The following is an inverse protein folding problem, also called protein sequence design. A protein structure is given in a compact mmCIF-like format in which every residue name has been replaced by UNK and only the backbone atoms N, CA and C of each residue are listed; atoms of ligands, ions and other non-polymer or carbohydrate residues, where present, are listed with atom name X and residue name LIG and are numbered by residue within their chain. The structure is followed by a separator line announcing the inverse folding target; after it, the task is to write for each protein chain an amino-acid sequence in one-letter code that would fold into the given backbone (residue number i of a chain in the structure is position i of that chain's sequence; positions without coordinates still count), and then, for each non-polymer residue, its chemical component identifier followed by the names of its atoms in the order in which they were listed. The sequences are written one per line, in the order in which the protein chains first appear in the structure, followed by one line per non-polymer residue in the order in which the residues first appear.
data_IF_618683736156
#
_entry.id   IF_618683736156
#
_cell.length_a   1.000
_cell.length_b   1.000
_cell.length_c   1.000
_cell.angle_alpha   90.00
_cell.angle_beta   90.00
_cell.angle_gamma   90.00
#
_symmetry.space_group_name_H-M   'P 1'
#
loop_
_entity.id
_entity.type
_entity.pdbx_description
1 polymer ?
#
# COMPACT_ATOMS: atom_id res chain seq x y z
N UNK A 1 -8.52 -1.41 -15.89
CA UNK A 1 -8.64 -1.51 -17.21
C UNK A 1 -8.39 -2.56 -17.90
N UNK A 2 -7.42 -3.61 -17.21
CA UNK A 2 -6.78 -4.59 -17.56
C UNK A 2 -6.87 -6.01 -17.38
N UNK A 3 -8.13 -5.84 -16.76
CA UNK A 3 -8.76 -7.39 -16.29
C UNK A 3 -10.27 -7.34 -16.65
N UNK A 4 -10.73 -8.33 -16.52
CA UNK A 4 -12.25 -8.82 -17.26
C UNK A 4 -13.50 -8.73 -15.78
N UNK A 5 -13.18 -7.69 -14.75
CA UNK A 5 -13.39 -7.28 -13.32
C UNK A 5 -14.32 -6.33 -13.41
N UNK A 6 -15.29 -6.04 -12.89
CA UNK A 6 -16.49 -4.59 -12.59
C UNK A 6 -16.00 -3.75 -11.36
N UNK A 7 -15.69 -2.65 -11.40
CA UNK A 7 -15.21 -1.60 -10.25
C UNK A 7 -16.45 -0.49 -10.30
N UNK A 8 -16.53 0.03 -9.17
CA UNK A 8 -17.66 0.99 -8.71
C UNK A 8 -16.80 2.11 -8.10
N UNK A 9 -16.24 2.77 -9.22
CA UNK A 9 -15.74 3.92 -8.97
C UNK A 9 -14.02 3.81 -9.05
N UNK A 10 -13.66 4.11 -7.88
CA UNK A 10 -12.07 3.83 -7.38
C UNK A 10 -11.79 2.88 -6.28
N UNK A 11 -12.97 2.20 -6.35
CA UNK A 11 -13.16 0.43 -4.94
C UNK A 11 -13.13 -0.15 -5.90
N UNK A 12 -11.78 -1.25 -5.87
CA UNK A 12 -12.12 -2.72 -6.18
C UNK A 12 -13.18 -3.27 -5.59
N UNK A 13 -13.84 -4.18 -6.58
CA UNK A 13 -14.88 -4.91 -6.25
C UNK A 13 -14.62 -5.93 -4.64
N UNK A 14 -15.87 -6.17 -4.40
CA UNK A 14 -15.78 -7.03 -3.19
C UNK A 14 -14.97 -8.76 -3.66
N UNK A 15 -15.10 -8.79 -4.99
CA UNK A 15 -14.69 -9.77 -5.14
C UNK A 15 -13.22 -10.28 -5.62
N UNK A 16 -12.90 -9.04 -5.40
CA UNK A 16 -11.16 -8.90 -6.04
C UNK A 16 -10.24 -8.55 -4.77
N UNK A 17 -11.20 -8.24 -3.50
CA UNK A 17 -10.19 -8.20 -2.90
C UNK A 17 -9.06 -9.08 -1.71
N UNK A 18 -8.16 -8.75 -1.59
CA UNK A 18 -7.02 -9.76 -1.22
C UNK A 18 -7.30 -10.32 0.31
N UNK A 19 -7.59 -11.07 0.53
CA UNK A 19 -7.62 -11.78 1.84
C UNK A 19 -7.00 -13.50 2.24
N UNK A 20 -6.35 -13.26 3.52
CA UNK A 20 -5.95 -14.46 3.76
C UNK A 20 -6.19 -15.71 3.17
N UNK A 21 -7.65 -15.83 3.02
CA UNK A 21 -8.46 -17.00 2.22
C UNK A 21 -8.19 -17.19 0.45
N UNK A 22 -7.65 -16.18 -0.20
CA UNK A 22 -7.00 -16.31 -1.55
C UNK A 22 -5.65 -15.41 -1.99
N UNK A 23 -5.21 -15.43 -0.56
CA UNK A 23 -3.41 -14.96 -0.44
C UNK A 23 -2.60 -15.16 -1.60
N UNK A 24 -2.39 -17.05 -1.97
CA UNK A 24 -1.87 -17.40 -2.67
C UNK A 24 -1.95 -17.26 -3.81
N UNK A 25 -3.25 -17.23 -4.71
CA UNK A 25 -3.68 -16.88 -5.95
C UNK A 25 -3.50 -15.30 -6.47
N UNK A 26 -3.95 -14.65 -4.85
CA UNK A 26 -3.41 -12.98 -5.13
C UNK A 26 -2.08 -12.56 -5.64
N UNK A 27 -0.91 -13.37 -4.67
CA UNK A 27 0.24 -13.77 -5.14
C UNK A 27 0.15 -14.26 -6.26
N UNK A 28 -0.14 -15.50 -6.99
CA UNK A 28 -0.03 -15.89 -8.34
C UNK A 28 -0.54 -14.85 -9.40
N UNK A 29 -1.32 -14.16 -9.18
CA UNK A 29 -1.71 -13.27 -10.35
C UNK A 29 -0.89 -11.74 -10.56
N UNK A 30 -0.41 -11.30 -9.13
CA UNK A 30 0.17 -10.42 -9.10
C UNK A 30 1.86 -10.65 -10.18
N UNK A 31 2.14 -11.77 -9.58
CA UNK A 31 3.64 -12.05 -10.39
C UNK A 31 3.44 -11.99 -11.93
N UNK A 32 2.15 -13.26 -12.40
CA UNK A 32 1.61 -13.11 -13.90
C UNK A 32 2.04 -11.98 -14.46
N UNK A 33 0.92 -11.30 -13.49
CA UNK A 33 1.08 -9.70 -14.45
C UNK A 33 1.63 -8.86 -14.44
N UNK A 34 2.78 -8.79 -13.41
CA UNK A 34 4.37 -8.51 -13.47
C UNK A 34 5.31 -8.79 -14.37
N UNK A 35 5.25 -9.93 -14.77
CA UNK A 35 5.75 -10.74 -15.75
C UNK A 35 5.28 -10.54 -17.40
N UNK A 36 4.02 -10.61 -17.26
CA UNK A 36 3.34 -10.40 -18.68
C UNK A 36 3.45 -8.72 -19.21
N UNK A 37 3.79 -7.98 -18.17
CA UNK A 37 3.85 -6.37 -18.62
C UNK A 37 5.13 -6.16 -18.60
N UNK A 38 6.38 -6.66 -17.66
CA UNK A 38 7.68 -6.60 -17.65
C UNK A 38 7.27 -5.35 -16.80
N UNK A 39 6.67 -5.04 -15.06
CA UNK A 39 6.92 -4.12 -14.89
C UNK A 39 6.74 -4.33 -13.39
N UNK A 40 6.85 -3.45 -12.27
CA UNK A 40 6.15 -3.73 -10.97
C UNK A 40 5.04 -3.26 -10.99
N UNK A 41 4.04 -4.35 -10.16
CA UNK A 41 2.72 -3.95 -9.59
C UNK A 41 2.46 -3.73 -8.36
N UNK A 42 1.50 -2.83 -8.17
CA UNK A 42 0.99 -2.63 -6.77
C UNK A 42 -0.42 -2.54 -7.02
N UNK A 43 -0.45 -3.91 -5.83
CA UNK A 43 -2.50 -3.61 -5.60
C UNK A 43 -2.49 -3.57 -4.10
N UNK A 44 -3.58 -2.27 -3.84
CA UNK A 44 -3.50 -2.09 -2.46
C UNK A 44 -4.81 -2.62 -1.91
N UNK A 45 -5.06 -2.48 -0.95
CA UNK A 45 -6.69 -2.58 -0.49
C UNK A 45 -6.59 -3.20 1.24
N UNK A 46 -6.76 -4.10 1.71
CA UNK A 46 -6.76 -4.99 3.16
C UNK A 46 -5.35 -5.44 3.20
N UNK A 47 -5.10 -6.15 2.16
CA UNK A 47 -3.59 -6.49 2.32
C UNK A 47 -2.95 -6.50 0.99
N UNK A 48 -1.59 -5.70 0.97
CA UNK A 48 -1.53 -5.22 -0.15
C UNK A 48 -0.13 -5.84 -0.89
N UNK A 49 -0.11 -5.79 -2.05
CA UNK A 49 0.97 -6.48 -2.94
C UNK A 49 1.77 -5.88 -3.33
N UNK A 50 3.22 -6.25 -3.61
CA UNK A 50 3.95 -5.30 -4.51
C UNK A 50 4.48 -6.09 -4.89
N UNK A 51 4.92 -6.78 -5.84
CA UNK A 51 5.52 -7.69 -6.91
C UNK A 51 6.42 -7.20 -8.60
N UNK A 52 7.10 -7.82 -8.50
CA UNK A 52 7.56 -8.19 -10.15
C UNK A 52 7.33 -9.89 -10.66
N UNK A 53 8.34 -10.20 -11.06
CA UNK A 53 8.07 -11.57 -12.35
C UNK A 53 8.01 -12.65 -11.49
N UNK A 54 9.14 -12.67 -10.11
CA UNK A 54 9.94 -13.52 -9.31
C UNK A 54 9.70 -13.21 -7.76
N UNK A 55 9.60 -12.02 -7.43
CA UNK A 55 9.24 -11.56 -5.99
C UNK A 55 7.87 -11.19 -6.08
N UNK A 56 7.14 -11.40 -4.21
CA UNK A 56 6.08 -10.63 -4.10
C UNK A 56 6.05 -10.22 -2.75
N UNK A 57 6.09 -9.08 -2.31
CA UNK A 57 6.01 -8.33 -1.11
C UNK A 57 4.39 -8.84 -0.81
N UNK A 58 4.08 -9.49 0.27
CA UNK A 58 2.69 -8.96 0.88
C UNK A 58 2.77 -8.06 2.18
N UNK A 59 2.17 -6.72 2.55
CA UNK A 59 2.32 -5.73 3.10
C UNK A 59 0.79 -6.12 3.95
N UNK A 60 0.92 -5.58 5.54
CA UNK A 60 0.00 -5.81 6.03
C UNK A 60 -0.34 -4.41 7.68
N UNK A 61 0.84 -3.17 6.68
CA UNK A 61 0.44 -2.40 7.19
C UNK A 61 -0.56 -1.35 6.59
N UNK A 62 -1.21 -0.52 7.85
CA UNK A 62 -2.20 0.54 7.52
C UNK A 62 -3.77 0.19 8.56
N UNK A 63 -4.83 0.68 8.46
CA UNK A 63 -5.90 0.39 8.84
C UNK A 63 -7.09 1.04 8.82
N UNK A 64 -8.19 -0.45 8.69
CA UNK A 64 -9.53 0.27 7.29
C UNK A 64 -9.93 1.94 8.06
N UNK A 65 -9.81 2.23 9.12
CA UNK A 65 -10.15 3.88 8.84
C UNK A 65 -9.09 4.73 7.58
N UNK A 66 -8.56 4.42 7.03
CA UNK A 66 -7.84 5.00 6.56
C UNK A 66 -8.55 5.30 4.85
N UNK A 67 -9.83 4.20 5.15
CA UNK A 67 -10.39 3.86 3.80
C UNK A 67 -11.35 5.13 3.59
N UNK A 68 -11.97 5.52 5.06
CA UNK A 68 -12.54 6.76 4.79
C UNK A 68 -12.25 8.12 4.42
N UNK A 69 -10.69 8.61 4.32
CA UNK A 69 -9.96 9.45 4.14
C UNK A 69 -10.42 9.61 2.05
N UNK A 70 -10.51 10.77 1.65
CA UNK A 70 -10.19 10.66 0.33
C UNK A 70 -9.11 11.39 0.32
N UNK A 71 -8.34 10.57 -0.82
CA UNK A 71 -7.00 10.90 -1.50
C UNK A 71 -5.67 10.37 -0.93
N UNK A 72 -5.70 9.06 0.04
CA UNK A 72 -5.10 8.58 0.44
C UNK A 72 -4.04 7.54 -0.77
N UNK A 73 -4.73 7.23 -1.62
CA UNK A 73 -4.47 6.12 -2.45
C UNK A 73 -3.42 7.66 -3.80
N UNK A 74 -3.94 8.16 -4.24
CA UNK A 74 -3.19 9.70 -5.00
C UNK A 74 -2.08 10.07 -3.91
N UNK A 75 -2.13 10.11 -2.70
CA UNK A 75 -0.86 10.27 -1.83
C UNK A 75 0.40 9.05 -1.66
N UNK A 76 -0.30 7.84 -2.09
CA UNK A 76 0.70 6.77 -2.17
C UNK A 76 1.22 6.99 -3.49
N UNK A 77 0.69 6.89 -4.48
CA UNK A 77 1.23 7.43 -5.61
C UNK A 77 2.39 8.28 -5.54
N UNK A 78 1.83 9.73 -5.41
CA UNK A 78 2.92 10.32 -5.69
C UNK A 78 4.20 10.36 -4.53
N UNK A 79 3.96 9.26 -3.25
CA UNK A 79 5.21 8.80 -2.41
C UNK A 79 6.20 7.79 -3.12
N UNK A 80 5.14 6.72 -3.96
CA UNK A 80 6.18 5.75 -4.95
C UNK A 80 6.65 6.35 -5.69
N UNK A 81 6.12 7.12 -6.59
CA UNK A 81 6.92 7.94 -7.25
C UNK A 81 8.31 8.93 -7.01
N UNK A 82 8.45 9.45 -5.28
CA UNK A 82 9.49 9.81 -4.83
C UNK A 82 10.52 8.75 -4.46
N UNK A 83 9.86 7.38 -4.01
CA UNK A 83 10.48 6.44 -3.38
C UNK A 83 11.04 5.47 -4.81
N UNK A 84 10.81 5.45 -5.69
CA UNK A 84 11.62 4.97 -7.49
C UNK A 84 12.12 5.88 -7.82
N UNK A 85 12.36 7.10 -7.74
CA UNK A 85 13.00 8.05 -8.33
C UNK A 85 14.41 8.22 -7.45
N UNK A 86 14.41 8.27 -6.27
CA UNK A 86 15.26 8.07 -5.18
C UNK A 86 16.21 6.63 -5.32
N UNK A 87 15.26 5.62 -5.66
CA UNK A 87 15.79 3.99 -5.73
C UNK A 87 15.92 3.82 -6.93
N UNK A 88 16.28 4.13 -8.33
CA UNK A 88 16.41 3.36 -9.47
C UNK A 88 16.74 2.01 -9.81
N UNK A 89 17.66 1.67 -8.97
CA UNK A 89 18.26 0.36 -9.59
C UNK A 89 17.47 -0.53 -8.27
N UNK A 90 16.43 -0.54 -7.80
CA UNK A 90 15.61 -1.11 -6.37
C UNK A 90 14.17 -0.67 -6.83
N UNK A 91 13.39 -1.19 -7.93
CA UNK A 91 12.20 -0.72 -7.96
C UNK A 91 11.11 -1.31 -6.84
N UNK A 92 11.59 -2.84 -7.03
CA UNK A 92 10.39 -3.86 -5.70
C UNK A 92 10.17 -3.21 -4.79
N UNK A 93 11.80 -2.80 -4.45
CA UNK A 93 11.35 -2.57 -3.39
C UNK A 93 11.28 -1.40 -2.77
N UNK A 94 11.68 -0.63 -3.52
CA UNK A 94 11.25 1.02 -3.00
C UNK A 94 9.46 1.07 -3.39
N UNK A 95 9.11 0.32 -4.39
CA UNK A 95 7.84 0.69 -4.25
C UNK A 95 7.24 -0.18 -3.28
N UNK A 96 7.64 -1.41 -2.11
CA UNK A 96 7.10 -2.01 -1.67
C UNK A 96 6.94 -1.05 -0.22
N UNK A 97 8.34 -0.52 -0.22
CA UNK A 97 9.30 0.66 0.85
C UNK A 97 8.07 1.77 1.09
N UNK A 98 7.27 2.61 0.09
CA UNK A 98 6.30 3.56 -0.28
C UNK A 98 5.09 2.89 0.09
N UNK A 99 4.67 1.65 0.18
CA UNK A 99 3.38 1.36 0.62
C UNK A 99 3.21 0.88 2.14
N UNK A 100 4.27 0.29 2.79
CA UNK A 100 4.54 -0.06 3.63
C UNK A 100 4.33 1.52 4.74
N UNK A 101 5.27 2.64 4.21
CA UNK A 101 5.72 3.49 4.72
C UNK A 101 4.30 4.47 4.89
N UNK A 102 3.12 4.47 3.88
CA UNK A 102 2.08 4.80 4.04
C UNK A 102 1.17 3.99 4.71
N UNK A 103 1.37 2.92 4.77
CA UNK A 103 0.34 1.97 5.78
C UNK A 103 1.05 2.38 7.13
N UNK A 104 2.06 2.54 7.90
CA UNK A 104 2.70 2.80 9.09
C UNK A 104 2.18 3.88 9.27
N UNK A 105 2.21 4.84 8.32
CA UNK A 105 1.86 6.46 8.67
C UNK A 105 0.45 6.47 8.89
N UNK A 106 -0.33 6.04 8.40
CA UNK A 106 -1.39 5.40 8.71
C UNK A 106 -2.55 4.78 10.13
N UNK A 107 -1.30 4.05 10.76
CA UNK A 107 -1.21 3.55 12.24
C UNK A 107 -0.47 4.49 13.13
N UNK A 108 0.13 5.32 12.53
CA UNK A 108 0.71 6.33 13.83
C UNK A 108 -0.15 7.30 13.42
N UNK A 109 -0.63 8.09 12.80
CA UNK A 109 -1.53 8.85 12.43
C UNK A 109 -3.39 8.50 13.43
N UNK A 110 -3.54 7.46 13.07
CA UNK A 110 -5.05 6.60 14.24
C UNK A 110 -4.34 6.62 15.59
N UNK A 111 -3.31 6.39 15.99
CA UNK A 111 -2.78 6.10 17.58
C UNK A 111 -2.76 7.26 18.39
N UNK A 112 -2.59 8.94 17.47
CA UNK A 112 -2.92 10.12 17.88
C UNK A 112 -4.10 10.58 17.78
N UNK A 113 -5.26 9.89 17.57
CA UNK A 113 -6.81 10.43 17.05
C UNK A 113 -7.86 10.46 18.33
N UNK A 114 -7.75 11.48 18.81
CA UNK A 114 -8.98 11.26 20.26
C UNK A 114 -10.78 11.53 19.63
N UNK A 115 -11.21 10.65 20.48
CA UNK A 115 -12.61 10.56 20.57
C UNK A 115 -13.77 11.85 19.51
N UNK A 116 -13.22 13.19 19.86
CA UNK A 116 -13.57 13.78 19.06
C UNK A 116 -13.29 14.09 17.19
N UNK A 117 -12.28 13.32 17.16
CA UNK A 117 -11.61 13.72 15.98
C UNK A 117 -12.17 13.40 14.72
N UNK A 118 -12.27 13.93 13.42
CA UNK A 118 -12.81 13.44 12.59
C UNK A 118 -11.56 12.95 11.35
N UNK A 119 -12.03 12.89 10.12
CA UNK A 119 -11.60 12.41 9.02
C UNK A 119 -10.44 13.38 8.78
N UNK A 120 -11.07 14.88 9.04
CA UNK A 120 -9.99 15.84 8.25
C UNK A 120 -8.44 15.86 9.49
N UNK A 121 -8.83 15.25 10.82
CA UNK A 121 -7.75 15.09 11.50
C UNK A 121 -7.05 14.02 11.35
N UNK A 122 -7.79 13.35 11.09
CA UNK A 122 -6.91 11.60 10.53
C UNK A 122 -5.70 11.87 9.29
N UNK A 123 -6.67 13.01 8.63
CA UNK A 123 -5.70 13.00 7.22
C UNK A 123 -4.79 14.02 7.57
N UNK A 124 -4.84 14.99 8.11
CA UNK A 124 -3.62 15.64 8.28
C UNK A 124 -2.41 14.97 9.37
N UNK A 125 -2.76 13.98 10.24
CA UNK A 125 -2.01 13.54 11.12
C UNK A 125 -1.35 12.30 10.40
N UNK A 126 -1.59 11.46 9.19
CA UNK A 126 -1.68 10.98 8.33
C UNK A 126 0.00 11.80 7.57
N UNK A 127 -0.28 12.66 7.28
CA UNK A 127 0.28 13.82 6.52
C UNK A 127 1.62 14.05 7.51
N UNK A 128 1.49 14.25 8.41
CA UNK A 128 2.74 14.57 9.75
C UNK A 128 2.82 13.10 9.89
N UNK A 129 3.33 12.39 9.87
CA UNK A 129 3.14 10.61 10.41
C UNK A 129 4.59 10.47 9.43
N UNK A 130 4.07 10.82 8.07
CA UNK A 130 4.87 10.80 6.95
C UNK A 130 6.32 11.49 7.02
N UNK A 131 6.06 13.30 7.11
CA UNK A 131 6.79 14.21 7.54
C UNK A 131 7.60 13.75 8.32
N UNK A 132 7.58 13.04 9.20
CA UNK A 132 8.79 12.80 10.54
C UNK A 132 9.29 11.43 10.37
N UNK A 133 8.68 10.40 9.60
CA UNK A 133 9.14 9.35 9.23
C UNK A 133 10.17 8.87 8.57
N UNK A 134 11.19 8.35 8.99
CA UNK A 134 12.82 8.10 8.95
C UNK A 134 12.94 6.33 8.88
N UNK A 135 14.14 6.11 8.52
CA UNK A 135 14.53 4.56 8.06
C UNK A 135 14.50 4.18 9.17
N UNK A 136 14.34 4.24 10.30
CA UNK A 136 14.28 3.43 11.67
C UNK A 136 13.13 3.00 12.11
N UNK A 137 12.53 4.33 11.84
CA UNK A 137 11.00 4.40 12.15
C UNK A 137 10.52 3.19 11.28
N UNK A 138 10.45 2.84 9.94
CA UNK A 138 10.00 2.39 8.85
C UNK A 138 10.49 0.73 9.15
N UNK A 139 11.86 0.66 9.03
CA UNK A 139 12.39 -0.70 9.32
C UNK A 139 11.53 -1.51 10.61
N UNK A 140 11.16 -0.64 11.76
CA UNK A 140 10.58 -1.22 12.86
C UNK A 140 9.28 -1.37 13.00
N UNK A 141 8.82 -0.71 12.09
CA UNK A 141 7.13 -0.66 11.92
C UNK A 141 6.62 -1.40 10.69
N UNK A 142 7.74 -1.74 9.66
CA UNK A 142 6.72 -2.97 8.78
C UNK A 142 6.59 -3.88 8.58
N UNK A 143 5.86 -3.93 7.84
CA UNK A 143 4.82 -5.64 8.69
C UNK A 143 4.50 -6.37 7.70
N UNK A 144 5.61 -6.64 6.86
CA UNK A 144 5.65 -7.83 5.37
C UNK A 144 6.34 -9.33 5.36
N UNK A 145 5.64 -9.99 4.42
CA UNK A 145 6.42 -11.01 4.08
C UNK A 145 6.53 -11.29 2.47
N UNK A 146 7.61 -11.63 2.41
CA UNK A 146 8.48 -12.24 0.90
C UNK A 146 8.10 -13.39 0.55
N UNK A 147 7.60 -13.18 -0.51
CA UNK A 147 7.18 -14.92 -1.54
C UNK A 147 7.72 -15.21 -2.41
#
# INVERSE_FOLDING_TARGET
ALGSGTTKGVDADVADKVTDENLDSAVAFAKNFAKDHNCVVAITGAIDLVADADTCYVIRNGRAEMGSITGTGCQLSGMMTAYLVANPDEPLKAAAAAVCAMGLAGEIGWSHMKPEDGNSTYRNRIIDAIYHMDGEMLEKGAKYEVR
#
